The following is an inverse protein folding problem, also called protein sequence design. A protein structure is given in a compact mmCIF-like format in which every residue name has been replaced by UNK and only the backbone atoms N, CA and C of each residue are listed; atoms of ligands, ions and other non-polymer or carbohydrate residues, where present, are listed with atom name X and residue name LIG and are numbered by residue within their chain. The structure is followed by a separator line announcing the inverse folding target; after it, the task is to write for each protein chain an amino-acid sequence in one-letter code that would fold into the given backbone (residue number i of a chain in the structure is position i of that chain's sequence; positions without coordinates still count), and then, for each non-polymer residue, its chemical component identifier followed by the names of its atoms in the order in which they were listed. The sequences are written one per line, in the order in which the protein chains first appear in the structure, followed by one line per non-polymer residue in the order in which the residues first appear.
data_IF_681019806830
#
_entry.id   IF_681019806830
#
_cell.length_a   1.000
_cell.length_b   1.000
_cell.length_c   1.000
_cell.angle_alpha   90.00
_cell.angle_beta   90.00
_cell.angle_gamma   90.00
#
_symmetry.space_group_name_H-M   'P 1'
#
loop_
_entity.id
_entity.type
_entity.pdbx_description
1 polymer ?
#
# COMPACT_ATOMS: atom_id res chain seq x y z
N UNK A 1 -9.75 -0.65 1.40
CA UNK A 1 -11.28 -0.53 0.84
C UNK A 1 -11.70 -0.75 2.75
N UNK A 2 -12.11 0.10 3.33
CA UNK A 2 -13.28 0.42 4.10
C UNK A 2 -14.52 0.50 3.81
N UNK A 3 -15.28 -0.33 3.51
CA UNK A 3 -16.55 0.44 3.18
C UNK A 3 -17.97 0.81 4.75
N UNK A 4 -17.17 0.96 5.78
CA UNK A 4 -18.04 1.26 6.59
C UNK A 4 -17.17 0.23 7.88
N UNK A 5 -17.68 0.70 9.12
CA UNK A 5 -17.89 -0.31 10.77
C UNK A 5 -18.72 -1.75 9.90
N UNK A 6 -17.57 -2.64 10.58
CA UNK A 6 -18.96 -4.02 10.66
C UNK A 6 -19.93 -3.99 11.99
N UNK A 7 -21.15 -4.39 11.17
CA UNK A 7 -22.33 -4.27 12.26
C UNK A 7 -23.45 -2.80 11.98
N UNK A 8 -22.81 -2.09 11.54
CA UNK A 8 -23.39 -1.03 10.77
C UNK A 8 -24.38 -1.19 10.00
N UNK A 9 -25.74 -0.65 9.48
CA UNK A 9 -25.96 -0.59 7.94
C UNK A 9 -25.01 0.06 7.03
N UNK A 10 -24.38 -0.69 5.92
CA UNK A 10 -23.53 0.15 4.88
C UNK A 10 -24.26 0.29 3.67
N UNK A 11 -24.44 1.74 3.30
CA UNK A 11 -24.62 2.58 2.11
C UNK A 11 -24.02 2.27 0.80
N UNK A 12 -24.21 0.78 0.52
CA UNK A 12 -23.25 0.74 -0.67
C UNK A 12 -23.94 0.80 -1.74
N UNK A 13 -22.93 1.80 -2.56
CA UNK A 13 -23.73 1.81 -4.46
C UNK A 13 -22.33 1.51 -5.24
N UNK A 14 -22.75 0.92 -6.31
CA UNK A 14 -21.93 1.04 -7.64
C UNK A 14 -20.68 2.37 -7.51
N UNK A 15 -21.10 3.28 -7.63
CA UNK A 15 -20.42 4.20 -7.42
C UNK A 15 -19.17 4.47 -6.22
N UNK A 16 -19.84 4.69 -5.05
CA UNK A 16 -18.60 4.62 -4.13
C UNK A 16 -17.74 3.45 -3.98
N UNK A 17 -18.29 2.45 -4.57
CA UNK A 17 -17.24 1.35 -4.99
C UNK A 17 -16.34 1.26 -5.58
N UNK A 18 -16.71 1.81 -6.57
CA UNK A 18 -16.04 2.64 -8.10
C UNK A 18 -14.87 3.76 -7.51
N UNK A 19 -15.37 4.62 -6.54
CA UNK A 19 -14.44 5.67 -6.37
C UNK A 19 -13.51 5.02 -5.20
N UNK A 20 -13.71 4.38 -4.36
CA UNK A 20 -13.24 3.23 -3.48
C UNK A 20 -12.15 2.55 -3.96
N UNK A 21 -12.37 1.98 -4.91
CA UNK A 21 -11.54 1.15 -5.37
C UNK A 21 -10.32 1.92 -6.96
N UNK A 22 -10.55 3.49 -7.19
CA UNK A 22 -9.58 3.88 -7.57
C UNK A 22 -8.96 4.71 -6.69
N UNK A 23 -9.24 5.47 -5.84
CA UNK A 23 -8.56 6.00 -4.86
C UNK A 23 -7.23 4.80 -4.04
N UNK A 24 -7.92 4.05 -3.62
CA UNK A 24 -7.47 2.97 -2.64
C UNK A 24 -6.46 1.81 -3.72
N UNK A 25 -6.98 1.22 -4.72
CA UNK A 25 -6.34 -0.11 -5.19
C UNK A 25 -5.84 0.80 -6.25
N UNK A 26 -6.48 1.62 -7.48
CA UNK A 26 -5.44 1.99 -8.66
C UNK A 26 -4.56 2.96 -8.27
N UNK A 27 -5.03 3.82 -7.77
CA UNK A 27 -4.35 4.87 -7.36
C UNK A 27 -2.96 4.97 -6.18
N UNK A 28 -3.77 4.14 -5.26
CA UNK A 28 -2.68 3.81 -4.20
C UNK A 28 -1.62 2.50 -4.09
N UNK A 29 -2.11 1.44 -4.29
CA UNK A 29 -1.24 0.37 -4.34
C UNK A 29 -0.83 -0.16 -6.11
N UNK A 30 -1.81 -0.05 -6.82
CA UNK A 30 -1.40 -0.19 -8.25
C UNK A 30 -0.17 0.84 -8.81
N UNK A 31 -0.66 1.79 -8.91
CA UNK A 31 1.04 3.15 -8.79
C UNK A 31 1.92 2.41 -7.69
N UNK A 32 2.06 2.68 -7.00
CA UNK A 32 2.77 2.36 -6.36
C UNK A 32 3.87 0.87 -6.58
N UNK A 33 2.86 -0.53 -7.10
CA UNK A 33 3.63 -1.46 -7.68
C UNK A 33 4.22 -1.22 -8.96
N UNK A 34 3.58 -0.63 -9.76
CA UNK A 34 4.22 0.01 -11.26
C UNK A 34 5.42 0.47 -11.15
N UNK A 35 5.32 1.46 -10.09
CA UNK A 35 6.87 2.33 -10.02
C UNK A 35 7.93 1.62 -9.41
N UNK A 36 7.21 0.63 -8.73
CA UNK A 36 8.77 -0.36 -7.74
C UNK A 36 9.29 -1.19 -8.73
N UNK A 37 8.48 -1.76 -9.72
CA UNK A 37 8.79 -2.66 -10.57
C UNK A 37 9.38 -2.47 -11.51
N UNK A 38 9.32 -0.94 -12.16
CA UNK A 38 10.09 -0.43 -13.32
C UNK A 38 11.41 0.26 -12.51
N UNK A 39 11.29 0.21 -11.29
CA UNK A 39 12.51 1.25 -10.85
C UNK A 39 13.74 -0.24 -10.32
N UNK A 40 12.84 -1.20 -10.53
CA UNK A 40 14.01 -2.55 -9.54
C UNK A 40 14.46 -2.87 -10.97
N UNK A 41 13.75 -2.65 -11.94
CA UNK A 41 14.04 -3.07 -13.27
C UNK A 41 15.52 -2.17 -13.65
N UNK A 42 15.21 -0.78 -13.65
CA UNK A 42 16.33 0.26 -13.69
C UNK A 42 17.80 0.48 -13.41
N UNK A 43 17.87 -0.05 -11.91
CA UNK A 43 18.57 -0.05 -10.42
C UNK A 43 19.14 -1.77 -10.69
N UNK A 44 19.01 -2.10 -11.22
CA UNK A 44 19.33 -3.95 -10.93
C UNK A 44 18.70 -3.97 -9.60
N UNK A 45 18.08 -4.43 -8.69
CA UNK A 45 17.72 -4.37 -7.45
C UNK A 45 17.96 -5.29 -7.09
N UNK A 46 18.86 -6.76 -6.97
CA UNK A 46 18.90 -8.02 -6.61
C UNK A 46 18.41 -8.10 -5.44
N UNK A 47 17.02 -8.48 -5.05
CA UNK A 47 16.46 -8.97 -3.66
C UNK A 47 17.20 -9.50 -2.81
N UNK A 48 17.82 -8.91 -1.67
CA UNK A 48 18.06 -9.04 -0.53
C UNK A 48 17.31 -10.09 0.15
N UNK A 49 17.60 -10.96 0.80
CA UNK A 49 16.68 -12.03 1.51
C UNK A 49 15.82 -11.71 2.59
N UNK A 50 16.47 -10.54 3.47
CA UNK A 50 15.53 -10.04 4.55
C UNK A 50 14.40 -9.27 4.55
N UNK A 51 12.98 -10.07 3.79
CA UNK A 51 12.18 -9.64 4.41
C UNK A 51 11.22 -9.48 5.27
N UNK A 52 12.35 -9.70 6.41
CA UNK A 52 11.62 -9.34 7.90
C UNK A 52 11.20 -8.04 8.89
N UNK A 53 10.81 -7.08 7.48
CA UNK A 53 10.32 -5.58 7.96
C UNK A 53 8.58 -5.95 7.91
N UNK A 54 8.20 -6.68 6.51
CA UNK A 54 6.52 -7.44 6.68
C UNK A 54 6.29 -7.34 7.87
N UNK A 55 6.76 -8.87 8.54
CA UNK A 55 6.36 -9.33 9.67
C UNK A 55 6.00 -8.77 11.18
N UNK A 56 6.88 -7.40 11.10
CA UNK A 56 6.17 -6.66 12.06
C UNK A 56 4.75 -5.82 12.65
N UNK A 57 4.37 -5.94 10.86
CA UNK A 57 2.80 -5.52 10.78
C UNK A 57 1.75 -6.73 11.26
N UNK A 58 2.24 -7.75 11.11
CA UNK A 58 1.02 -8.82 11.36
C UNK A 58 0.39 -8.46 12.34
N UNK A 59 1.05 -8.76 13.60
CA UNK A 59 0.66 -8.92 14.79
C UNK A 59 -0.96 -7.75 15.12
N UNK A 60 -0.55 -6.39 14.50
CA UNK A 60 -1.60 -5.35 14.80
C UNK A 60 -2.61 -5.65 13.51
N UNK A 61 -2.80 -6.36 12.71
CA UNK A 61 -3.43 -6.69 11.30
C UNK A 61 -4.21 -7.50 12.23
N UNK A 62 -3.16 -8.90 12.66
CA UNK A 62 -4.36 -9.52 13.16
C UNK A 62 -5.30 -9.51 14.09
N UNK A 63 -4.97 -8.32 15.19
CA UNK A 63 -5.39 -8.09 16.51
C UNK A 63 -6.97 -6.86 16.12
N UNK A 64 -6.85 -6.52 14.85
CA UNK A 64 -8.63 -6.15 13.76
C UNK A 64 -8.43 -6.72 13.37
N UNK A 65 -8.35 -7.62 12.61
CA UNK A 65 -9.61 -8.86 12.48
C UNK A 65 -9.89 -10.01 13.87
N UNK A 66 -9.72 -10.16 14.45
CA UNK A 66 -9.95 -10.50 15.67
C UNK A 66 -11.02 -10.02 16.70
N UNK A 67 -10.60 -8.31 16.65
CA UNK A 67 -11.69 -7.56 17.13
C UNK A 67 -12.60 -7.53 16.11
N UNK A 68 -12.89 -7.94 14.64
CA UNK A 68 -14.11 -7.44 13.67
C UNK A 68 -14.09 -6.70 13.09
N UNK A 69 -12.93 -5.41 13.52
CA UNK A 69 -12.50 -4.18 12.47
C UNK A 69 -12.21 -4.29 11.41
N UNK A 70 -12.95 -4.78 10.41
CA UNK A 70 -12.18 -4.92 9.09
C UNK A 70 -11.98 -3.55 8.49
N UNK A 71 -12.64 -2.52 8.71
CA UNK A 71 -12.28 -1.06 8.08
C UNK A 71 -11.37 -0.62 8.84
N UNK A 72 -11.09 -0.99 10.33
CA UNK A 72 -9.45 -0.56 10.87
C UNK A 72 -8.27 -1.31 10.32
N UNK A 73 -8.39 -2.44 9.78
CA UNK A 73 -7.63 -3.19 9.60
C UNK A 73 -7.04 -2.43 8.37
N UNK A 74 -8.32 -2.28 7.27
CA UNK A 74 -7.75 -1.66 6.01
C UNK A 74 -7.24 -0.38 5.65
N UNK A 75 -7.68 0.20 6.70
CA UNK A 75 -7.28 1.83 7.31
C UNK A 75 -6.14 1.46 7.24
N UNK A 76 -5.25 0.86 8.77
CA UNK A 76 -3.99 0.81 8.57
C UNK A 76 -3.17 0.34 7.40
N UNK A 77 -3.16 -0.43 6.53
CA UNK A 77 -2.82 -1.43 5.40
C UNK A 77 -2.49 -0.68 4.71
N UNK A 78 -3.64 0.65 4.08
CA UNK A 78 -3.78 1.95 3.13
C UNK A 78 -2.98 2.99 3.72
N UNK A 79 -2.86 2.55 5.01
CA UNK A 79 -1.49 4.13 5.55
C UNK A 79 -0.10 3.90 5.39
N UNK A 80 0.50 2.04 5.66
CA UNK A 80 1.52 1.86 5.20
C UNK A 80 1.59 1.89 3.90
N UNK A 81 0.45 1.86 2.50
CA UNK A 81 1.07 2.21 1.35
C UNK A 81 0.92 3.48 0.99
N UNK A 82 0.22 4.35 1.97
CA UNK A 82 0.66 5.66 1.42
C UNK A 82 2.35 6.20 1.44
N UNK A 83 2.29 5.91 2.80
CA UNK A 83 3.47 5.94 3.60
C UNK A 83 4.97 5.75 2.56
N UNK A 84 4.40 4.56 2.07
CA UNK A 84 5.53 3.86 0.71
C UNK A 84 5.60 4.52 -0.42
N UNK A 85 4.46 5.41 -0.68
CA UNK A 85 4.82 6.19 -2.17
C UNK A 85 4.97 7.08 -1.87
N UNK A 86 5.12 8.08 -0.43
CA UNK A 86 5.69 9.03 0.45
C UNK A 86 7.10 8.70 0.13
N UNK A 87 7.32 7.45 0.85
CA UNK A 87 9.05 7.18 0.75
C UNK A 87 9.51 7.21 -1.10
N UNK A 88 8.81 6.98 -1.39
CA UNK A 88 9.81 6.91 -2.69
C UNK A 88 9.78 8.14 -3.91
N UNK A 89 8.29 9.19 -3.27
CA UNK A 89 8.57 10.38 -3.98
C UNK A 89 9.45 11.47 -2.93
N UNK A 90 9.78 10.90 -1.82
CA UNK A 90 10.61 11.99 -1.06
C UNK A 90 12.29 11.69 -1.32
N UNK A 91 12.44 10.17 -1.55
CA UNK A 91 13.78 10.03 -2.10
C UNK A 91 14.73 9.84 -3.46
N UNK A 92 13.22 10.18 -4.58
CA UNK A 92 12.95 10.36 -5.96
C UNK A 92 14.38 8.94 -6.27
N UNK A 93 14.28 8.07 -6.15
CA UNK A 93 15.24 6.84 -6.85
C UNK A 93 15.43 6.82 -8.48
N UNK A 94 14.20 7.49 -9.44
CA UNK A 94 14.76 7.72 -10.32
C UNK A 94 16.00 8.44 -10.91
N UNK A 95 16.07 9.64 -10.09
CA UNK A 95 17.31 10.55 -10.22
C UNK A 95 18.63 9.91 -10.20
N UNK A 96 18.59 9.09 -9.07
CA UNK A 96 19.94 8.17 -9.12
C UNK A 96 20.20 7.55 -10.12
N UNK A 97 19.06 6.76 -10.78
CA UNK A 97 19.16 5.88 -11.96
C UNK A 97 19.55 6.38 -13.08
N UNK A 98 19.34 7.82 -13.33
CA UNK A 98 19.42 8.48 -14.62
C UNK A 98 21.24 9.19 -14.66
N UNK A 99 21.70 9.02 -12.93
CA UNK A 99 23.12 9.54 -13.31
C UNK A 99 24.24 8.85 -13.51
N UNK A 100 23.96 7.61 -13.48
CA UNK A 100 24.99 6.81 -13.43
C UNK A 100 25.96 5.88 -12.28
N UNK A 101 25.36 6.70 -11.32
CA UNK A 101 26.57 6.62 -9.75
C UNK A 101 25.75 6.12 -9.33
N UNK A 102 25.28 4.19 -9.87
CA UNK A 102 24.81 2.83 -9.19
C UNK A 102 25.96 2.44 -8.14
#
# INVERSE_FOLDING_TARGET
MSGGTFGDDLDLTMERMTEKYNADLANGLGNLVSRIVKLSDQLQVTSDKNINQVTSHQSLVTKYIEDLSFDGALEYINGLVKDANKFIEDNKPWELAKNDEA
#
